data_IF_089188683653
#
_entry.id   IF_089188683653
#
_cell.length_a   1.000
_cell.length_b   1.000
_cell.length_c   1.000
_cell.angle_alpha   90.00
_cell.angle_beta   90.00
_cell.angle_gamma   90.00
#
_symmetry.space_group_name_H-M   'P 1'
#
loop_
_entity.id
_entity.type
_entity.pdbx_description
1 polymer ?
#
# COMPACT_ATOMS: atom_id res chain seq x y z
N UNK A 1 -14.47 0.24 2.49
CA UNK A 1 -13.73 -0.75 2.64
C UNK A 1 -13.74 -1.36 4.14
N UNK A 2 -13.97 -2.82 4.27
CA UNK A 2 -13.31 -3.18 5.05
C UNK A 2 -12.08 -3.82 5.54
N UNK A 3 -11.31 -3.71 6.90
CA UNK A 3 -9.90 -4.00 6.54
C UNK A 3 -9.36 -5.29 5.39
N UNK A 4 -10.62 -6.31 5.52
CA UNK A 4 -9.98 -7.43 4.11
C UNK A 4 -10.20 -7.04 2.96
N UNK A 5 -10.74 -6.41 2.62
CA UNK A 5 -11.34 -5.40 1.04
C UNK A 5 -9.98 -4.51 0.89
N UNK A 6 -9.42 -4.02 2.01
CA UNK A 6 -8.08 -3.05 1.83
C UNK A 6 -6.69 -3.92 1.65
N UNK A 7 -7.15 -4.90 2.66
CA UNK A 7 -5.85 -5.90 2.49
C UNK A 7 -5.51 -6.93 1.07
N UNK A 8 -7.14 -7.04 0.91
CA UNK A 8 -7.35 -7.57 -0.39
C UNK A 8 -6.90 -6.75 -2.01
N UNK A 9 -7.31 -5.40 -1.70
CA UNK A 9 -6.66 -4.68 -2.55
C UNK A 9 -5.18 -4.46 -2.78
N UNK A 10 -4.52 -4.86 -1.94
CA UNK A 10 -3.17 -4.38 -1.87
C UNK A 10 -2.62 -5.48 -2.33
N UNK A 11 -2.90 -6.53 -1.74
CA UNK A 11 -2.34 -7.71 -2.82
C UNK A 11 -2.38 -8.04 -4.27
N UNK A 12 -3.99 -7.52 -4.40
CA UNK A 12 -4.28 -7.37 -5.70
C UNK A 12 -3.03 -6.88 -6.75
N UNK A 13 -3.17 -5.14 -6.32
CA UNK A 13 -2.39 -4.33 -6.92
C UNK A 13 -0.94 -4.30 -7.02
N UNK A 14 -0.39 -4.90 -5.78
CA UNK A 14 0.89 -5.55 -6.21
C UNK A 14 1.53 -6.65 -7.19
N UNK A 15 0.02 -7.88 -7.47
CA UNK A 15 0.22 -9.09 -8.06
C UNK A 15 -0.26 -8.14 -9.72
N UNK A 16 -1.30 -7.19 -9.62
CA UNK A 16 -1.04 -6.76 -10.92
C UNK A 16 -0.01 -6.27 -11.63
N UNK A 17 0.34 -4.87 -11.01
CA UNK A 17 1.77 -4.40 -11.33
C UNK A 17 2.84 -5.62 -11.16
N UNK A 18 3.10 -6.53 -11.00
CA UNK A 18 4.31 -7.76 -10.94
C UNK A 18 4.22 -7.70 -12.18
N UNK A 19 2.65 -8.59 -12.84
CA UNK A 19 2.70 -9.44 -13.69
C UNK A 19 2.39 -8.61 -14.72
N UNK A 20 2.54 -7.63 -14.86
CA UNK A 20 2.73 -6.61 -16.13
C UNK A 20 3.79 -6.01 -16.60
N UNK A 21 4.89 -6.03 -15.33
CA UNK A 21 5.95 -5.29 -15.62
C UNK A 21 6.94 -6.24 -16.37
N UNK A 22 6.95 -7.81 -15.42
CA UNK A 22 6.93 -8.68 -16.20
C UNK A 22 6.98 -9.46 -17.38
N UNK A 23 6.24 -9.23 -18.06
CA UNK A 23 5.13 -9.51 -19.22
C UNK A 23 4.48 -10.73 -18.81
N UNK A 24 4.08 -11.14 -18.31
CA UNK A 24 3.04 -12.39 -18.23
C UNK A 24 1.89 -12.29 -18.77
N UNK A 25 1.74 -13.45 -19.38
CA UNK A 25 0.32 -12.90 -20.60
C UNK A 25 -0.74 -13.69 -19.53
N UNK A 26 -1.72 -12.41 -18.91
CA UNK A 26 -3.22 -12.89 -18.02
C UNK A 26 -4.21 -12.30 -18.29
N UNK A 27 -5.08 -12.54 -17.60
CA UNK A 27 -6.41 -12.42 -17.99
C UNK A 27 -6.92 -11.33 -16.19
N UNK A 28 -7.30 -10.04 -16.41
CA UNK A 28 -7.48 -9.65 -15.24
C UNK A 28 -9.17 -9.74 -15.33
N UNK A 29 -10.00 -10.38 -14.38
CA UNK A 29 -11.01 -10.38 -14.18
C UNK A 29 -11.12 -9.42 -12.89
N UNK A 30 -12.24 -8.69 -13.13
CA UNK A 30 -13.02 -7.91 -12.37
C UNK A 30 -14.32 -8.93 -10.94
N UNK A 31 -13.51 -8.91 -9.68
CA UNK A 31 -14.03 -9.58 -8.86
C UNK A 31 -14.59 -8.78 -7.82
N UNK A 32 -15.86 -8.97 -7.72
CA UNK A 32 -16.76 -8.28 -6.74
C UNK A 32 -15.91 -9.03 -5.22
N UNK A 33 -15.11 -8.61 -4.31
CA UNK A 33 -14.49 -8.80 -2.85
C UNK A 33 -15.71 -9.15 -1.89
N UNK A 34 -16.07 -10.53 -1.82
CA UNK A 34 -17.26 -10.85 -1.21
C UNK A 34 -16.73 -11.03 0.50
N UNK A 35 -17.36 -10.15 1.57
CA UNK A 35 -16.85 -10.63 2.58
C UNK A 35 -16.65 -11.95 2.97
N UNK A 36 -15.67 -12.63 3.59
CA UNK A 36 -15.14 -13.81 3.13
C UNK A 36 -13.94 -14.54 2.73
N UNK A 37 -13.46 -14.05 1.85
CA UNK A 37 -12.94 -14.93 0.65
C UNK A 37 -11.29 -13.88 0.73
N UNK A 38 -10.59 -14.97 1.09
CA UNK A 38 -9.55 -14.42 0.91
C UNK A 38 -9.02 -15.26 -0.44
N UNK A 39 -8.02 -13.96 -1.72
CA UNK A 39 -7.17 -14.55 -2.24
C UNK A 39 -6.04 -14.63 -1.46
N UNK A 40 -5.46 -15.71 -1.34
CA UNK A 40 -3.92 -15.85 -1.15
C UNK A 40 -3.49 -16.25 -2.30
N UNK A 41 -2.86 -15.41 -2.98
CA UNK A 41 -2.24 -15.23 -4.13
C UNK A 41 -0.74 -15.86 -3.66
N UNK A 42 -0.63 -17.08 -3.46
CA UNK A 42 0.76 -17.86 -3.94
C UNK A 42 1.48 -17.57 -4.96
N UNK A 43 2.24 -16.50 -5.08
CA UNK A 43 2.70 -16.41 -6.74
C UNK A 43 3.88 -17.26 -6.69
N UNK A 44 3.40 -18.24 -7.46
CA UNK A 44 4.93 -19.32 -7.68
C UNK A 44 5.69 -18.46 -8.56
N UNK A 45 6.78 -17.69 -7.92
CA UNK A 45 7.45 -16.71 -8.60
C UNK A 45 8.46 -17.81 -9.61
N UNK A 46 8.71 -18.76 -9.16
CA UNK A 46 9.78 -20.42 -9.54
C UNK A 46 9.17 -20.45 -10.97
N UNK A 47 8.12 -20.59 -11.26
CA UNK A 47 7.71 -21.16 -12.58
C UNK A 47 7.36 -19.94 -13.70
N UNK A 48 8.11 -19.04 -13.73
CA UNK A 48 8.34 -17.96 -14.70
C UNK A 48 9.57 -17.57 -14.51
N UNK A 49 10.73 -17.10 -15.87
CA UNK A 49 11.88 -16.32 -16.25
C UNK A 49 11.41 -14.98 -15.32
N UNK A 50 11.46 -14.80 -14.19
CA UNK A 50 11.36 -13.40 -13.35
C UNK A 50 12.51 -12.77 -12.99
N UNK A 51 13.16 -11.49 -13.76
CA UNK A 51 14.38 -11.23 -13.22
C UNK A 51 14.64 -11.57 -12.03
N UNK A 52 16.31 -11.44 -11.89
CA UNK A 52 16.77 -11.64 -10.34
C UNK A 52 16.27 -10.50 -9.05
N UNK A 53 16.25 -9.38 -9.15
CA UNK A 53 16.03 -7.96 -8.85
C UNK A 53 15.01 -8.24 -7.90
N UNK A 54 13.77 -8.78 -9.02
CA UNK A 54 12.60 -8.72 -8.20
C UNK A 54 12.52 -9.68 -6.66
N UNK A 55 13.15 -10.99 -6.71
CA UNK A 55 13.16 -12.00 -5.77
C UNK A 55 14.44 -12.60 -5.58
N UNK A 56 15.78 -12.04 -4.94
CA UNK A 56 16.87 -12.28 -5.60
C UNK A 56 16.86 -14.06 -5.01
N UNK A 57 17.85 -14.90 -5.84
CA UNK A 57 18.32 -16.24 -5.38
C UNK A 57 19.61 -16.29 -4.59
N UNK A 58 20.60 -15.58 -4.78
CA UNK A 58 21.66 -15.53 -3.12
C UNK A 58 20.35 -15.10 -1.39
N UNK A 59 21.04 -16.13 -0.87
CA UNK A 59 20.37 -15.88 0.42
C UNK A 59 20.47 -14.42 1.26
N UNK A 60 21.26 -13.76 0.65
CA UNK A 60 21.60 -13.09 1.79
C UNK A 60 20.67 -11.38 1.45
N UNK A 61 20.17 -11.80 0.09
CA UNK A 61 19.74 -10.40 -0.20
C UNK A 61 18.08 -11.19 -0.57
N UNK A 62 17.87 -12.01 -0.42
CA UNK A 62 16.88 -12.85 0.14
C UNK A 62 16.18 -12.49 1.21
N UNK A 63 16.87 -12.76 2.21
CA UNK A 63 16.52 -12.90 3.50
C UNK A 63 15.97 -11.74 3.78
N UNK A 64 16.89 -9.85 3.29
CA UNK A 64 16.59 -8.61 3.37
C UNK A 64 14.78 -8.56 2.57
N UNK A 65 14.77 -8.94 1.59
CA UNK A 65 13.23 -8.75 1.04
C UNK A 65 12.50 -9.59 1.92
N UNK A 66 12.63 -10.89 2.22
CA UNK A 66 11.56 -11.55 3.41
C UNK A 66 11.62 -10.71 4.72
N UNK A 67 12.44 -10.65 5.16
CA UNK A 67 12.51 -9.29 6.41
C UNK A 67 11.85 -8.03 5.96
N UNK A 68 11.85 -7.63 5.21
CA UNK A 68 11.01 -6.25 4.80
C UNK A 68 9.64 -7.10 4.36
N UNK A 69 9.43 -7.67 3.66
CA UNK A 69 7.88 -8.05 3.17
C UNK A 69 7.03 -8.49 4.46
N UNK A 70 7.88 -9.35 5.52
CA UNK A 70 7.05 -9.49 6.87
C UNK A 70 6.91 -8.99 7.70
N UNK A 71 7.76 -8.00 7.72
CA UNK A 71 7.57 -6.18 8.21
C UNK A 71 6.56 -5.36 7.75
N UNK A 72 6.22 -5.62 6.45
CA UNK A 72 5.08 -4.60 5.50
C UNK A 72 3.85 -5.12 6.05
N UNK A 73 3.62 -7.06 6.38
CA UNK A 73 2.26 -7.62 6.75
C UNK A 73 2.27 -6.87 7.86
N UNK A 74 2.61 -6.51 8.95
CA UNK A 74 2.74 -5.65 10.60
C UNK A 74 2.04 -4.12 10.45
N UNK A 75 1.95 -3.94 9.06
CA UNK A 75 1.37 -2.46 9.20
C UNK A 75 -0.01 -2.52 9.00
N UNK A 76 -0.66 -3.35 8.34
CA UNK A 76 -2.01 -3.82 7.96
C UNK A 76 -3.34 -3.38 8.91
N UNK A 77 -3.05 -3.91 10.51
CA UNK A 77 -3.62 -4.02 11.61
C UNK A 77 -4.02 -2.19 11.39
N UNK A 78 -2.97 -1.26 11.35
CA UNK A 78 -3.49 -0.30 11.80
C UNK A 78 -4.16 0.89 11.02
N UNK A 79 -4.66 -0.28 10.10
CA UNK A 79 -5.63 0.44 8.68
C UNK A 79 -6.86 0.09 8.65
N UNK A 80 -7.12 -0.16 10.33
CA UNK A 80 -8.63 -1.47 9.69
C UNK A 80 -9.28 -0.99 11.02
N UNK A 81 -9.00 -0.94 12.11
CA UNK A 81 -9.95 -0.58 13.40
C UNK A 81 -10.68 0.70 13.35
N UNK A 82 -11.99 0.43 14.32
CA UNK A 82 -12.71 1.71 14.80
C UNK A 82 -11.58 2.13 16.03
N UNK A 83 -10.78 2.81 16.12
CA UNK A 83 -10.22 3.52 17.33
C UNK A 83 -11.17 4.46 17.89
N UNK A 84 -11.63 4.74 19.24
CA UNK A 84 -12.31 6.24 19.79
C UNK A 84 -11.04 7.22 19.44
N UNK A 85 -11.30 8.21 20.28
CA UNK A 85 -10.72 9.32 19.36
C UNK A 85 -9.26 8.98 20.78
N UNK A 86 -9.25 8.86 21.81
CA UNK A 86 -8.35 8.55 22.59
C UNK A 86 -7.38 7.19 21.92
N UNK A 87 -7.76 6.49 21.19
CA UNK A 87 -6.55 5.31 20.53
C UNK A 87 -6.01 5.75 19.71
N UNK A 88 -6.80 6.83 18.78
CA UNK A 88 -6.20 7.21 17.51
C UNK A 88 -4.91 8.02 17.47
N UNK A 89 -4.66 9.08 18.72
CA UNK A 89 -3.07 9.12 18.62
C UNK A 89 -2.21 8.46 19.02
N UNK A 90 -2.15 7.34 18.89
CA UNK A 90 -1.71 6.19 19.12
C UNK A 90 -1.37 5.79 18.12
N UNK A 91 -2.45 5.62 17.59
CA UNK A 91 -2.30 4.74 16.17
C UNK A 91 -1.72 5.67 15.10
N UNK A 92 -1.62 7.02 15.35
CA UNK A 92 -0.97 8.00 14.73
C UNK A 92 0.21 7.83 14.61
N UNK A 93 1.33 7.70 15.92
CA UNK A 93 2.73 7.71 16.24
C UNK A 93 2.79 6.21 16.53
N UNK A 94 2.06 5.37 16.43
CA UNK A 94 2.63 4.07 15.91
C UNK A 94 2.94 3.67 14.70
N UNK A 95 2.19 4.59 13.43
CA UNK A 95 2.48 4.84 12.14
C UNK A 95 3.49 5.89 12.02
N UNK A 96 3.47 6.69 12.59
CA UNK A 96 5.02 7.54 12.76
C UNK A 96 6.18 6.78 12.77
N UNK A 97 6.18 6.18 13.90
CA UNK A 97 7.07 4.94 14.36
C UNK A 97 7.52 4.24 13.33
N UNK A 98 6.09 3.70 12.78
CA UNK A 98 6.37 2.87 11.44
C UNK A 98 6.62 3.64 10.28
N UNK A 99 6.68 4.47 9.78
CA UNK A 99 7.15 5.13 8.75
C UNK A 99 8.38 5.58 8.87
N UNK A 100 8.95 6.22 9.77
CA UNK A 100 10.29 5.95 10.68
C UNK A 100 11.50 4.72 10.61
N UNK A 101 10.78 3.54 11.06
CA UNK A 101 11.25 2.21 10.46
C UNK A 101 11.72 1.91 9.29
N UNK A 102 10.46 2.58 8.15
CA UNK A 102 11.04 2.16 6.30
C UNK A 102 11.55 3.14 5.87
N UNK A 103 12.05 4.02 6.90
CA UNK A 103 13.00 5.60 6.18
C UNK A 103 14.16 4.57 6.68
N UNK A 104 14.56 4.58 7.89
CA UNK A 104 15.64 4.31 9.03
C UNK A 104 16.43 3.33 8.85
N UNK A 105 15.63 1.81 8.54
CA UNK A 105 15.95 0.49 8.71
C UNK A 105 16.02 0.44 7.60
N UNK A 106 15.23 0.29 6.60
CA UNK A 106 14.96 -0.72 5.10
C UNK A 106 15.60 0.33 4.34
N UNK A 107 14.54 1.27 4.06
CA UNK A 107 15.59 2.31 3.03
C UNK A 107 16.78 2.81 2.68
N UNK A 108 17.02 3.07 4.34
CA UNK A 108 18.55 3.84 4.65
C UNK A 108 18.90 4.90 3.50
N UNK A 109 19.92 5.21 2.98
CA UNK A 109 20.62 5.70 1.82
C UNK A 109 20.45 4.79 0.54
N UNK A 110 19.76 4.22 0.46
CA UNK A 110 19.84 3.55 -0.66
C UNK A 110 18.36 3.84 -1.54
N UNK A 111 18.58 3.76 -3.21
CA UNK A 111 17.34 3.81 -3.89
C UNK A 111 16.20 3.67 -3.77
N UNK A 112 15.92 1.90 -3.18
CA UNK A 112 14.72 0.84 -3.04
C UNK A 112 14.89 0.79 -1.49
N UNK A 113 14.25 -0.01 -1.13
CA UNK A 113 13.94 -0.53 0.47
C UNK A 113 15.29 -2.03 0.74
N UNK A 114 15.91 -2.64 -0.11
CA UNK A 114 16.47 -4.05 -0.35
C UNK A 114 17.34 -3.85 -1.14
N UNK A 115 17.92 -2.93 -1.68
CA UNK A 115 19.21 -2.52 -2.28
C UNK A 115 18.92 -1.47 -3.36
N UNK A 116 19.80 -1.61 -4.37
CA UNK A 116 20.07 -0.51 -5.43
C UNK A 116 18.77 -1.06 -6.74
N UNK A 117 18.22 -2.08 -7.08
CA UNK A 117 17.24 -2.22 -7.77
C UNK A 117 15.69 -2.30 -7.01
N UNK A 118 14.74 -2.54 -7.74
CA UNK A 118 13.22 -2.65 -6.83
C UNK A 118 13.21 -3.71 -6.85
N UNK A 119 12.22 -4.23 -5.53
CA UNK A 119 12.14 -5.69 -5.58
C UNK A 119 10.33 -5.81 -4.66
N UNK A 120 10.10 -6.92 -4.88
CA UNK A 120 8.70 -7.41 -4.17
C UNK A 120 8.41 -6.62 -2.96
N UNK A 121 9.74 -6.31 -2.31
CA UNK A 121 9.35 -5.59 -0.74
C UNK A 121 8.87 -3.90 -0.99
N UNK A 122 9.31 -3.43 -2.09
CA UNK A 122 8.64 -2.06 -2.63
C UNK A 122 7.48 -2.12 -3.10
N UNK A 123 7.52 -2.93 -3.58
CA UNK A 123 6.29 -3.02 -4.45
C UNK A 123 4.61 -3.33 -3.47
N UNK A 124 4.70 -4.22 -2.63
CA UNK A 124 4.41 -3.97 -1.30
C UNK A 124 3.96 -2.92 -0.85
N UNK A 125 5.23 -2.44 -0.24
CA UNK A 125 5.28 -1.31 0.89
C UNK A 125 4.52 -0.12 -0.03
N UNK A 126 4.67 -0.25 -1.67
CA UNK A 126 4.00 1.36 -2.09
C UNK A 126 2.82 0.74 -2.36
N UNK A 127 2.18 -0.32 -2.73
CA UNK A 127 0.92 -0.57 -2.70
C UNK A 127 0.43 -0.12 -1.46
N UNK A 128 0.93 -0.69 0.25
CA UNK A 128 0.49 -0.57 1.14
C UNK A 128 -0.08 0.80 1.84
N UNK A 129 1.31 1.67 1.50
CA UNK A 129 1.46 3.21 1.35
C UNK A 129 0.40 4.03 0.60
N UNK A 130 0.10 3.46 -0.37
CA UNK A 130 -1.36 4.10 -1.46
C UNK A 130 -2.33 4.00 -0.68
N UNK A 131 -2.53 2.99 0.00
CA UNK A 131 -4.18 2.85 0.69
C UNK A 131 -4.82 3.73 1.52
N UNK A 132 -4.07 4.90 2.41
CA UNK A 132 -4.43 5.74 3.34
C UNK A 132 -5.53 6.97 2.60
N UNK A 133 -4.55 7.04 0.88
CA UNK A 133 -4.85 8.51 -0.01
C UNK A 133 -6.59 7.91 -0.21
N UNK A 134 -6.98 6.63 -0.27
CA UNK A 134 -8.68 6.33 -0.47
C UNK A 134 -9.68 7.38 0.63
N UNK A 135 -8.57 7.46 1.80
CA UNK A 135 -9.88 8.78 2.73
C UNK A 135 -9.36 10.29 2.70
N UNK A 136 -8.30 10.15 1.55
CA UNK A 136 -7.76 11.90 1.57
C UNK A 136 -6.40 11.78 1.95
N UNK A 137 -5.70 11.14 2.73
CA UNK A 137 -4.77 11.29 3.79
C UNK A 137 -3.49 10.43 2.83
N UNK A 138 -2.83 12.25 2.54
CA UNK A 138 -1.42 11.46 2.17
C UNK A 138 -0.61 11.43 2.90
N UNK A 139 -0.16 9.91 3.47
CA UNK A 139 1.03 9.66 4.40
C UNK A 139 1.99 10.23 4.31
N UNK A 140 2.84 10.11 3.48
CA UNK A 140 3.85 10.52 2.87
C UNK A 140 4.30 11.89 2.48
N UNK A 141 3.24 13.06 2.50
CA UNK A 141 3.43 14.61 1.90
C UNK A 141 4.27 15.15 2.84
N UNK A 142 4.93 14.80 4.00
CA UNK A 142 6.09 15.69 4.74
C UNK A 142 7.40 14.44 4.68
N UNK A 143 7.43 13.59 4.24
CA UNK A 143 8.79 12.63 4.25
C UNK A 143 9.72 12.42 3.02
N UNK A 144 10.05 13.58 3.04
CA UNK A 144 10.72 13.65 1.47
C UNK A 144 11.48 12.50 1.13
N UNK A 145 12.37 11.84 1.60
CA UNK A 145 13.09 10.45 1.28
C UNK A 145 11.97 9.10 1.07
N UNK A 146 11.22 9.38 1.78
CA UNK A 146 9.73 8.44 1.08
C UNK A 146 8.94 8.59 0.09
N UNK A 147 8.47 10.49 -0.21
CA UNK A 147 8.53 10.86 -1.15
C UNK A 147 9.52 10.26 -2.81
N UNK A 148 10.78 10.50 -2.50
CA UNK A 148 11.66 10.26 -3.35
C UNK A 148 11.55 8.72 -3.64
N UNK A 149 11.52 7.80 -2.83
CA UNK A 149 11.46 6.36 -2.80
C UNK A 149 10.10 5.74 -3.71
N UNK A 150 8.93 6.47 -3.50
CA UNK A 150 7.41 6.12 -4.27
C UNK A 150 8.05 6.67 -5.86
N UNK A 151 8.71 8.18 -6.02
CA UNK A 151 8.67 8.17 -7.14
C UNK A 151 9.62 7.39 -7.85
N UNK A 152 10.69 6.91 -7.75
CA UNK A 152 11.72 6.16 -7.95
C UNK A 152 10.76 4.75 -8.46
N UNK A 153 9.91 4.45 -7.84
CA UNK A 153 9.25 2.88 -8.01
C UNK A 153 8.16 2.97 -8.84
N UNK A 154 7.71 4.24 -8.85
CA UNK A 154 6.76 4.87 -9.95
C UNK A 154 7.17 5.05 -11.03
N UNK A 155 8.55 5.69 -11.35
CA UNK A 155 9.70 5.47 -12.22
C UNK A 155 9.94 4.41 -13.29
N UNK A 156 10.56 3.16 -12.60
CA UNK A 156 10.16 1.85 -12.57
C UNK A 156 8.84 1.32 -13.27
N UNK A 157 8.16 1.29 -12.60
CA UNK A 157 7.15 0.64 -13.39
C UNK A 157 5.95 1.72 -14.30
N UNK A 158 5.90 3.05 -14.21
CA UNK A 158 5.22 3.70 -15.03
C UNK A 158 3.69 3.07 -15.34
N UNK A 159 3.25 2.77 -16.33
CA UNK A 159 1.67 3.13 -16.58
C UNK A 159 0.89 1.50 -15.30
N UNK A 160 1.85 0.79 -15.63
CA UNK A 160 1.44 -0.74 -14.74
C UNK A 160 1.41 0.19 -13.06
N UNK A 161 1.37 0.96 -12.73
CA UNK A 161 1.76 1.78 -11.13
C UNK A 161 0.73 2.39 -11.34
N UNK A 162 0.10 3.26 -12.52
CA UNK A 162 -0.67 4.36 -12.56
C UNK A 162 -2.43 3.60 -12.63
N UNK A 163 -2.58 2.65 -13.77
CA UNK A 163 -3.37 1.38 -14.09
C UNK A 163 -3.89 0.56 -12.66
N UNK A 164 -2.79 -0.12 -11.54
CA UNK A 164 -3.09 -0.55 -10.98
C UNK A 164 -4.00 0.33 -9.39
N UNK A 165 -3.49 1.84 -9.10
CA UNK A 165 -3.68 2.45 -8.63
C UNK A 165 -5.12 3.19 -8.79
N UNK A 166 -5.52 3.02 -9.81
CA UNK A 166 -6.89 3.89 -10.16
C UNK A 166 -7.69 3.79 -9.30
N UNK A 167 -8.02 2.54 -8.90
CA UNK A 167 -9.27 2.48 -7.78
C UNK A 167 -9.09 3.26 -6.34
N UNK A 168 -7.47 3.65 -6.38
CA UNK A 168 -7.35 4.81 -4.90
C UNK A 168 -7.81 5.33 -5.33
N UNK A 169 -7.46 6.31 -6.83
CA UNK A 169 -7.63 7.70 -7.04
C UNK A 169 -9.28 7.77 -7.14
N UNK A 170 -9.60 6.95 -7.81
CA UNK A 170 -11.42 7.32 -7.69
C UNK A 170 -12.16 6.95 -6.31
N UNK A 171 -11.91 6.17 -5.53
CA UNK A 171 -12.24 6.27 -3.97
C UNK A 171 -12.34 7.46 -3.40
N UNK A 172 -10.72 8.17 -3.42
CA UNK A 172 -10.28 9.41 -3.00
C UNK A 172 -11.20 10.55 -3.38
N UNK A 173 -11.52 10.53 -4.74
CA UNK A 173 -12.44 11.69 -5.49
C UNK A 173 -13.40 11.47 -5.16
N UNK A 174 -14.14 10.06 -5.28
CA UNK A 174 -15.91 10.15 -4.36
C UNK A 174 -15.72 10.34 -3.08
N UNK A 175 -14.78 10.27 -2.00
CA UNK A 175 -14.28 10.82 -0.74
C UNK A 175 -14.83 12.11 -0.99
N UNK A 176 -13.85 12.67 -0.99
CA UNK A 176 -13.35 14.11 -1.56
C UNK A 176 -14.88 15.39 -1.88
N UNK A 177 -15.64 14.65 -3.05
CA UNK A 177 -16.50 15.17 -3.46
C UNK A 177 -18.07 14.73 -2.51
N UNK A 178 -18.36 13.97 -1.66
CA UNK A 178 -19.14 13.64 -0.17
C UNK A 178 -18.61 14.82 0.80
N UNK A 179 -17.93 15.40 1.00
CA UNK A 179 -17.25 16.28 1.90
C UNK A 179 -17.81 17.65 1.65
N UNK A 180 -18.92 18.22 2.76
CA UNK A 180 -19.46 19.42 2.72
C UNK A 180 -18.77 20.74 2.29
N UNK A 181 -18.68 21.97 1.55
CA UNK A 181 -17.87 22.76 1.88
C UNK A 181 -17.10 23.21 3.78
N UNK A 182 -18.58 23.30 4.01
CA UNK A 182 -17.99 24.00 5.77
C UNK A 182 -17.40 22.52 6.62
N UNK A 183 -17.65 21.24 6.04
CA UNK A 183 -16.64 20.71 6.55
C UNK A 183 -15.00 20.41 6.16
N UNK A 184 -15.02 21.08 5.41
CA UNK A 184 -13.34 21.35 4.89
C UNK A 184 -12.71 22.21 6.24
N UNK A 185 -13.28 23.07 6.77
CA UNK A 185 -12.67 23.80 7.87
C UNK A 185 -12.62 22.89 9.44
N UNK A 186 -14.10 22.38 9.50
CA UNK A 186 -13.52 22.16 10.74
C UNK A 186 -13.35 20.42 10.85
N UNK A 187 -12.63 19.60 9.73
CA UNK A 187 -12.16 18.43 9.68
C UNK A 187 -10.78 18.22 9.96
N UNK A 188 -10.32 19.84 10.08
CA UNK A 188 -9.00 20.05 10.09
C UNK A 188 -8.19 18.98 11.87
N UNK A 189 -9.39 19.22 12.58
CA UNK A 189 -8.57 19.25 13.85
C UNK A 189 -8.97 17.32 15.00
N UNK A 190 -10.29 16.64 14.42
CA UNK A 190 -10.37 15.54 15.72
C UNK A 190 -11.09 14.22 14.95
N UNK A 191 -11.05 14.41 14.27
CA UNK A 191 -11.91 13.27 13.35
C UNK A 191 -11.46 12.32 12.08
N UNK A 192 -10.19 12.09 12.17
CA UNK A 192 -9.86 11.08 10.66
C UNK A 192 -9.36 9.71 10.72
N UNK A 193 -9.80 9.13 11.89
CA UNK A 193 -9.59 7.44 11.63
C UNK A 193 -11.03 6.91 12.17
N UNK A 194 -11.98 7.85 12.71
CA UNK A 194 -12.86 6.95 12.97
C UNK A 194 -14.52 6.80 12.09
N UNK A 195 -14.45 7.64 11.03
CA UNK A 195 -16.07 7.87 10.45
C UNK A 195 -15.81 6.66 8.69
N UNK A 196 -14.76 6.07 8.63
CA UNK A 196 -14.80 5.42 7.56
C UNK A 196 -15.25 4.39 7.23
N UNK A 197 -15.12 3.42 8.21
CA UNK A 197 -15.57 1.94 8.35
C UNK A 197 -16.79 1.75 8.30
N UNK A 198 -17.55 2.74 8.19
CA UNK A 198 -19.38 2.89 8.60
C UNK A 198 -20.11 2.80 7.58
N UNK A 199 -19.85 3.61 7.03
CA UNK A 199 -20.68 4.41 5.69
C UNK A 199 -20.59 3.84 4.09
N UNK A 200 -19.54 2.45 3.54
CA UNK A 200 -19.85 2.27 2.54
C UNK A 200 -20.05 1.33 2.52
N UNK A 201 -21.46 1.11 2.62
CA UNK A 201 -22.33 -0.79 1.97
C UNK A 201 -23.06 0.35 0.63
N UNK A 202 -21.66 -0.95 -0.48
CA UNK A 202 -21.82 -1.15 -1.58
C UNK A 202 -22.81 -1.76 -1.61
N UNK A 203 -24.28 -1.34 -2.41
CA UNK A 203 -25.13 -2.36 -2.99
C UNK A 203 -24.78 -2.84 -4.02
#
# INVERSE_FOLDING_TARGET
LTFWQGAVLIFCRAVLIFLKDIKIPHKVENIAIRKGEQLCCELSLTAYNVPDHWYPKLPEKRTRVDECMAWNHALLPCMGQPTNPEKLEKVLADLDGTLDKLENVFLKNQPFLCGDDISLADLLAVCELMQPLCGGRDILKDRPKLLSWRSRVHSVLSDSFDEAHSVVYQIREKFTAKLSPCSKQKFSKILKTIFFLKNIQIY
#
